data_IF_768703330067
#
_entry.id   IF_768703330067
#
_cell.length_a   1.000
_cell.length_b   1.000
_cell.length_c   1.000
_cell.angle_alpha   90.00
_cell.angle_beta   90.00
_cell.angle_gamma   90.00
#
_symmetry.space_group_name_H-M   'P 1'
#
loop_
_entity.id
_entity.type
_entity.pdbx_description
1 polymer ?
#
# COMPACT_ATOMS: atom_id res chain seq x y z
N UNK A 1 9.84 9.46 11.42
CA UNK A 1 9.63 10.85 11.50
C UNK A 1 9.51 11.75 12.70
N UNK A 2 9.79 12.82 12.64
CA UNK A 2 9.86 13.33 13.78
C UNK A 2 8.65 13.77 14.45
N UNK A 3 8.36 14.23 15.20
CA UNK A 3 7.19 14.14 16.21
C UNK A 3 6.70 15.97 16.08
N UNK A 4 5.17 16.31 16.11
CA UNK A 4 4.66 17.73 16.13
C UNK A 4 5.00 17.85 14.44
N UNK A 5 5.44 19.24 14.13
CA UNK A 5 5.67 19.58 13.30
C UNK A 5 6.46 18.67 11.72
N UNK A 6 7.14 17.62 12.04
CA UNK A 6 7.45 17.25 11.07
C UNK A 6 6.67 16.44 10.74
N UNK A 7 5.82 15.61 11.65
CA UNK A 7 4.25 15.18 11.31
C UNK A 7 3.67 15.70 10.16
N UNK A 8 3.27 16.95 10.81
CA UNK A 8 2.34 17.75 10.03
C UNK A 8 2.61 18.17 8.54
N UNK A 9 3.90 18.40 8.34
CA UNK A 9 4.30 18.65 7.18
C UNK A 9 4.40 17.53 6.25
N UNK A 10 4.13 16.19 7.03
CA UNK A 10 4.20 14.60 5.91
C UNK A 10 2.89 14.80 5.54
N UNK A 11 1.55 15.03 6.03
CA UNK A 11 0.38 14.86 5.58
C UNK A 11 0.00 15.21 4.06
N UNK A 12 0.84 16.32 3.13
CA UNK A 12 0.87 16.23 1.66
C UNK A 12 1.24 14.95 0.98
N UNK A 13 2.53 14.56 1.59
CA UNK A 13 3.26 13.57 0.83
C UNK A 13 2.33 12.44 0.97
N UNK A 14 1.78 11.64 2.25
CA UNK A 14 0.94 10.86 2.74
C UNK A 14 -0.36 10.80 1.92
N UNK A 15 -1.02 11.99 2.00
CA UNK A 15 -2.37 11.83 1.20
C UNK A 15 -2.11 11.16 -0.54
N UNK A 16 -0.68 12.20 -1.22
CA UNK A 16 -0.30 11.66 -2.16
C UNK A 16 -0.88 10.25 -2.67
N UNK A 17 0.80 9.80 -1.93
CA UNK A 17 0.75 8.64 -1.45
C UNK A 17 -0.47 7.60 -1.29
N UNK A 18 -1.55 7.75 -0.66
CA UNK A 18 -2.91 7.16 -0.40
C UNK A 18 -3.63 7.40 -1.58
N UNK A 19 -3.61 8.55 -2.22
CA UNK A 19 -4.41 8.65 -3.32
C UNK A 19 -3.54 8.04 -4.86
N UNK A 20 -2.19 7.56 -4.95
CA UNK A 20 -1.60 7.10 -5.79
C UNK A 20 -1.22 5.35 -5.53
N UNK A 21 -2.02 5.03 -4.58
CA UNK A 21 -2.08 3.62 -3.74
C UNK A 21 -0.61 3.10 -3.96
N UNK A 22 0.30 4.19 -2.96
CA UNK A 22 1.47 3.50 -3.15
C UNK A 22 1.98 2.49 -1.56
N UNK A 23 2.17 1.70 -1.42
CA UNK A 23 2.64 0.69 -0.66
C UNK A 23 3.58 1.32 0.55
N UNK A 24 3.38 2.03 1.12
CA UNK A 24 4.68 2.99 2.36
C UNK A 24 4.06 2.58 3.77
N UNK A 25 5.21 2.48 4.40
CA UNK A 25 5.15 2.28 5.63
C UNK A 25 5.65 3.34 6.55
N UNK A 26 4.74 3.73 7.05
CA UNK A 26 5.00 5.51 8.24
C UNK A 26 5.26 5.33 9.47
N UNK A 27 6.61 5.64 10.05
CA UNK A 27 6.38 5.30 11.30
C UNK A 27 7.03 6.91 12.29
N UNK A 28 6.12 7.54 12.32
CA UNK A 28 6.29 9.04 12.81
C UNK A 28 6.05 8.61 14.31
N UNK A 29 7.15 9.58 15.19
CA UNK A 29 7.55 9.65 16.56
C UNK A 29 6.15 10.26 17.23
N UNK A 30 6.13 10.35 18.27
CA UNK A 30 4.91 10.82 19.09
C UNK A 30 5.81 11.16 20.56
N UNK A 31 5.11 11.78 21.57
CA UNK A 31 4.78 12.16 22.60
C UNK A 31 4.99 10.95 23.64
N UNK A 32 5.60 11.10 24.74
CA UNK A 32 5.23 10.16 25.87
C UNK A 32 3.31 9.80 25.79
N UNK A 33 3.08 8.92 25.60
CA UNK A 33 1.81 8.43 26.31
C UNK A 33 1.22 9.43 27.14
N UNK A 34 1.31 9.73 27.74
CA UNK A 34 0.75 10.13 28.90
C UNK A 34 0.44 11.82 28.60
N UNK A 35 0.74 12.10 27.31
CA UNK A 35 1.02 13.19 26.37
C UNK A 35 0.77 13.35 24.87
N UNK A 36 0.49 12.29 24.42
CA UNK A 36 0.03 11.89 23.05
C UNK A 36 -1.07 12.78 22.43
N UNK A 37 -2.23 13.19 23.64
CA UNK A 37 -3.59 13.71 23.62
C UNK A 37 -3.60 15.04 23.72
N UNK A 38 -2.48 15.55 24.71
CA UNK A 38 -2.41 16.60 24.86
C UNK A 38 -1.91 17.98 24.29
N UNK A 39 -2.96 18.77 23.83
CA UNK A 39 -2.64 20.38 22.84
C UNK A 39 -1.42 21.00 23.38
N UNK A 40 -0.71 21.52 22.39
CA UNK A 40 -0.48 21.77 20.52
C UNK A 40 0.51 20.06 20.47
N UNK A 41 0.03 18.72 20.71
CA UNK A 41 0.93 18.07 20.58
C UNK A 41 -0.03 17.56 19.10
N UNK A 42 0.98 17.05 17.79
CA UNK A 42 0.47 16.32 17.20
C UNK A 42 -0.08 14.50 17.06
N UNK A 43 -1.16 14.43 17.38
CA UNK A 43 -1.33 12.80 16.70
C UNK A 43 -1.44 12.32 15.62
N UNK A 44 -0.58 11.60 14.99
CA UNK A 44 -0.72 11.20 13.76
C UNK A 44 -1.64 10.30 13.72
N UNK A 45 -1.86 9.72 14.45
CA UNK A 45 -3.17 8.22 14.24
C UNK A 45 -4.23 8.66 14.06
N UNK A 46 -4.43 9.77 14.85
CA UNK A 46 -5.89 10.59 14.75
C UNK A 46 -6.02 11.16 13.22
N UNK A 47 -4.76 11.92 13.03
CA UNK A 47 -5.16 13.01 11.87
C UNK A 47 -4.65 12.41 10.57
N UNK A 48 -3.81 11.47 10.39
CA UNK A 48 -3.72 10.59 9.04
C UNK A 48 -4.98 9.40 8.86
N UNK A 49 -6.05 9.24 9.58
CA UNK A 49 -7.16 8.16 9.44
C UNK A 49 -7.29 8.08 8.18
N UNK A 50 -7.91 9.40 7.86
CA UNK A 50 -8.69 9.82 6.59
C UNK A 50 -7.43 9.50 5.38
N UNK A 51 -6.31 9.26 5.42
CA UNK A 51 -5.68 9.23 4.18
C UNK A 51 -4.47 8.22 4.46
N UNK A 52 -4.44 7.10 4.69
CA UNK A 52 -3.52 5.84 4.89
C UNK A 52 -4.93 4.38 4.90
N UNK A 53 -4.17 3.76 4.81
CA UNK A 53 -5.25 2.50 4.99
C UNK A 53 -5.74 2.03 6.64
N UNK A 54 -4.36 2.23 7.67
CA UNK A 54 -4.02 1.57 8.67
C UNK A 54 -3.34 2.34 9.70
N UNK A 55 -4.11 2.98 10.78
CA UNK A 55 -3.00 3.70 11.82
C UNK A 55 -3.19 3.66 13.01
N UNK A 56 -2.63 2.80 13.60
CA UNK A 56 -1.96 2.27 14.81
C UNK A 56 -1.05 3.03 15.85
N UNK A 57 -1.69 3.32 16.92
CA UNK A 57 -0.20 3.50 18.17
C UNK A 57 0.23 2.42 18.58
N UNK A 58 1.54 2.48 19.07
CA UNK A 58 1.78 1.44 19.79
C UNK A 58 1.68 1.91 21.34
N UNK A 59 1.00 0.94 22.47
CA UNK A 59 0.62 1.76 23.32
C UNK A 59 1.24 0.82 24.50
N UNK A 60 1.64 -0.34 24.17
CA UNK A 60 2.96 -1.29 25.01
C UNK A 60 3.87 -1.85 24.57
N UNK A 61 5.04 -2.08 24.73
CA UNK A 61 6.21 -2.10 24.39
C UNK A 61 5.75 -3.71 23.80
N UNK A 62 4.73 -4.72 24.15
CA UNK A 62 5.23 -6.37 23.92
C UNK A 62 4.35 -6.02 22.65
N UNK A 63 3.52 -5.11 22.31
CA UNK A 63 2.07 -4.79 20.46
C UNK A 63 3.16 -4.89 19.86
N UNK A 64 4.45 -4.62 20.07
CA UNK A 64 5.47 -4.31 18.59
C UNK A 64 4.89 -5.44 17.44
N UNK A 65 5.15 -6.35 17.55
CA UNK A 65 4.97 -7.86 16.93
C UNK A 65 4.11 -7.69 16.05
N UNK A 66 2.90 -7.72 16.76
CA UNK A 66 1.65 -7.74 16.68
C UNK A 66 1.16 -6.67 16.02
N UNK A 67 1.39 -5.36 15.90
CA UNK A 67 1.33 -4.02 15.48
C UNK A 67 2.12 -4.27 14.11
N UNK A 68 3.03 -4.74 13.78
CA UNK A 68 4.13 -4.82 12.67
C UNK A 68 3.46 -5.48 11.91
N UNK A 69 3.17 -6.51 12.33
CA UNK A 69 2.11 -7.82 11.40
C UNK A 69 1.14 -7.26 10.70
N UNK A 70 0.08 -6.73 11.48
CA UNK A 70 -0.95 -5.98 11.13
C UNK A 70 -0.49 -4.75 10.11
N UNK A 71 0.40 -4.09 10.50
CA UNK A 71 0.49 -3.62 9.62
C UNK A 71 1.23 -3.54 7.80
N UNK A 72 1.93 -4.38 7.83
CA UNK A 72 2.98 -5.52 6.77
C UNK A 72 1.32 -6.30 6.53
N UNK A 73 0.71 -6.83 6.75
CA UNK A 73 -0.48 -7.18 6.41
C UNK A 73 -1.45 -6.63 5.62
N UNK A 74 -1.60 -5.28 6.17
CA UNK A 74 -2.62 -4.73 5.13
C UNK A 74 -1.69 -3.30 4.00
N UNK A 75 -0.10 -3.48 4.32
CA UNK A 75 0.45 -3.31 3.74
C UNK A 75 0.65 -4.00 2.01
N UNK A 76 0.70 -5.12 2.01
CA UNK A 76 0.88 -6.38 1.25
C UNK A 76 -0.55 -7.05 0.52
N UNK A 77 -1.59 -6.74 1.48
CA UNK A 77 -2.95 -7.24 0.79
C UNK A 77 -4.11 -6.10 0.50
N UNK A 78 -4.55 -6.85 -0.29
CA UNK A 78 -5.84 -5.81 -0.73
C UNK A 78 -5.44 -4.58 -1.62
N UNK A 79 -6.07 -3.64 -2.06
CA UNK A 79 -5.80 -2.47 -2.84
C UNK A 79 -4.43 -2.02 -1.55
N UNK A 80 -3.47 -1.60 -2.53
CA UNK A 80 -2.09 -1.01 -1.98
C UNK A 80 -2.47 0.66 -1.40
N UNK A 81 -1.82 1.46 -0.56
CA UNK A 81 -1.45 2.04 0.32
C UNK A 81 -0.75 2.42 1.55
N UNK A 82 -0.38 3.42 1.58
CA UNK A 82 0.05 4.03 3.29
C UNK A 82 -0.55 3.51 4.14
N UNK A 83 0.32 3.16 5.49
CA UNK A 83 -0.05 2.30 6.50
C UNK A 83 1.00 3.30 7.78
N UNK A 84 0.33 3.76 9.10
CA UNK A 84 1.18 4.36 9.68
C UNK A 84 1.36 3.41 11.23
N UNK A 85 2.20 3.73 11.91
CA UNK A 85 2.60 2.95 12.80
C UNK A 85 3.19 4.25 14.07
N UNK A 86 2.39 4.88 14.80
CA UNK A 86 2.52 5.87 15.67
C UNK A 86 3.22 5.48 17.19
N UNK A 87 4.71 5.80 17.11
CA UNK A 87 5.77 5.10 18.33
C UNK A 87 5.61 6.07 19.18
N UNK A 88 5.12 5.93 20.10
CA UNK A 88 5.39 7.00 21.55
C UNK A 88 7.02 6.90 21.96
N UNK A 89 7.57 8.61 22.60
CA UNK A 89 8.66 8.45 22.75
C UNK A 89 9.00 7.45 23.94
N UNK A 90 8.45 6.91 25.08
CA UNK A 90 8.43 6.47 26.36
C UNK A 90 8.90 4.89 25.57
N UNK A 91 7.50 4.10 25.06
CA UNK A 91 7.73 3.22 24.54
C UNK A 91 8.94 2.73 23.44
N UNK A 92 9.18 3.95 22.80
CA UNK A 92 10.19 3.81 22.00
C UNK A 92 11.74 3.47 23.12
N UNK A 93 11.43 4.06 24.47
CA UNK A 93 12.88 3.41 25.06
C UNK A 93 12.80 2.61 25.59
N UNK A 94 11.58 1.83 25.87
CA UNK A 94 11.32 1.30 26.78
C UNK A 94 12.02 -0.27 25.88
N UNK A 95 12.70 -1.06 27.20
CA UNK A 95 13.54 -2.45 27.08
C UNK A 95 12.46 -3.71 26.54
N UNK A 96 12.25 -4.07 25.72
CA UNK A 96 11.65 -5.64 25.19
C UNK A 96 12.09 -6.57 25.64
N UNK A 97 10.95 -7.81 25.92
CA UNK A 97 11.70 -9.30 26.57
C UNK A 97 11.16 -9.82 25.36
N UNK A 98 11.21 -9.65 23.93
CA UNK A 98 10.70 -10.65 22.97
C UNK A 98 11.49 -11.44 22.03
N UNK A 99 11.38 -12.86 21.50
CA UNK A 99 12.53 -12.71 20.72
C UNK A 99 12.13 -12.55 19.37
N UNK A 100 13.03 -11.80 18.32
CA UNK A 100 12.53 -11.31 17.00
C UNK A 100 12.80 -12.48 16.16
N UNK A 101 13.05 -13.19 16.46
CA UNK A 101 12.50 -14.73 15.13
C UNK A 101 11.70 -15.11 15.53
N UNK A 102 10.90 -14.75 16.93
CA UNK A 102 9.02 -14.77 16.30
C UNK A 102 8.45 -14.13 15.47
N UNK A 103 8.82 -13.18 15.28
CA UNK A 103 8.37 -12.32 14.43
C UNK A 103 8.12 -12.95 12.66
N UNK A 104 7.04 -13.57 11.88
CA UNK A 104 6.99 -13.99 11.47
C UNK A 104 5.72 -13.12 10.23
N UNK A 105 6.40 -13.07 8.96
CA UNK A 105 5.85 -12.02 7.81
C UNK A 105 4.60 -12.13 7.32
N UNK A 106 3.73 -11.41 7.28
CA UNK A 106 2.22 -12.18 6.73
C UNK A 106 2.71 -11.97 4.87
N UNK A 107 1.73 -13.09 4.84
CA UNK A 107 2.07 -13.94 3.36
C UNK A 107 0.77 -12.86 2.37
N UNK A 108 1.56 -12.59 1.38
CA UNK A 108 0.66 -11.89 0.50
C UNK A 108 -0.07 -12.59 -0.25
N UNK A 109 -1.67 -12.55 -0.21
CA UNK A 109 -3.13 -13.11 -0.59
C UNK A 109 -2.69 -12.51 -1.93
N UNK A 110 -3.05 -13.94 -3.14
CA UNK A 110 -2.75 -14.17 -4.47
C UNK A 110 -4.91 -13.99 -4.56
N UNK A 111 -5.40 -13.59 -5.47
CA UNK A 111 -6.95 -13.47 -5.87
C UNK A 111 -6.86 -13.80 -7.21
N UNK A 112 -7.11 -15.14 -7.42
CA UNK A 112 -7.51 -15.72 -9.08
C UNK A 112 -9.18 -15.05 -9.14
N UNK A 113 -9.51 -14.84 -10.41
CA UNK A 113 -11.01 -14.76 -10.89
C UNK A 113 -11.24 -15.96 -11.20
N UNK A 114 -12.82 -16.22 -10.82
CA UNK A 114 -13.32 -17.55 -11.67
C UNK A 114 -12.91 -18.10 -13.01
N UNK A 115 -13.28 -19.26 -13.54
CA UNK A 115 -13.06 -19.40 -14.54
C UNK A 115 -14.30 -18.86 -15.68
N UNK A 116 -15.68 -18.95 -14.88
CA UNK A 116 -16.35 -17.98 -15.78
C UNK A 116 -16.31 -16.99 -15.99
N UNK A 117 -15.60 -15.91 -14.85
CA UNK A 117 -15.60 -14.48 -15.13
C UNK A 117 -14.51 -14.39 -16.32
N UNK A 118 -13.37 -15.41 -16.57
CA UNK A 118 -11.79 -15.04 -17.35
C UNK A 118 -13.29 -15.23 -18.67
N UNK A 119 -13.65 -16.39 -18.97
CA UNK A 119 -14.85 -17.02 -19.98
C UNK A 119 -15.67 -16.05 -20.77
N UNK A 120 -16.18 -14.82 -19.49
CA UNK A 120 -16.66 -13.59 -20.25
C UNK A 120 -15.83 -12.68 -20.34
N UNK A 121 -15.06 -12.41 -19.74
CA UNK A 121 -14.40 -11.17 -20.13
C UNK A 121 -13.96 -11.45 -21.66
N UNK A 122 -13.62 -12.72 -21.75
CA UNK A 122 -12.82 -13.18 -23.00
C UNK A 122 -13.86 -12.90 -24.28
N UNK A 123 -14.89 -13.74 -23.83
CA UNK A 123 -15.98 -13.32 -24.96
C UNK A 123 -16.34 -11.83 -25.31
N UNK A 124 -16.38 -10.89 -23.63
CA UNK A 124 -16.89 -9.68 -24.47
C UNK A 124 -15.47 -9.10 -25.28
N UNK A 125 -14.22 -8.99 -25.14
CA UNK A 125 -13.36 -8.62 -25.65
C UNK A 125 -13.71 -9.50 -27.19
N UNK A 126 -13.73 -10.44 -27.81
CA UNK A 126 -14.04 -10.77 -28.64
C UNK A 126 -14.77 -10.59 -29.70
N UNK A 127 -15.96 -10.32 -29.30
CA UNK A 127 -16.72 -9.10 -29.87
C UNK A 127 -16.77 -7.55 -29.88
N UNK A 128 -15.83 -7.15 -29.29
CA UNK A 128 -15.47 -5.80 -29.81
C UNK A 128 -15.06 -5.51 -31.43
N UNK A 129 -15.86 -4.40 -31.42
CA UNK A 129 -15.13 -4.06 -33.17
C UNK A 129 -13.84 -3.40 -33.03
N UNK A 130 -14.15 -2.44 -32.36
CA UNK A 130 -12.42 -1.73 -31.90
C UNK A 130 -12.07 -1.79 -30.34
N UNK A 131 -11.29 -2.61 -29.88
CA UNK A 131 -10.73 -3.27 -28.62
C UNK A 131 -9.86 -1.95 -28.31
N UNK A 132 -9.60 -1.98 -27.55
CA UNK A 132 -8.58 -0.88 -26.95
C UNK A 132 -8.13 -1.27 -25.24
N UNK A 133 -6.51 -1.71 -24.84
CA UNK A 133 -5.90 -1.80 -23.57
C UNK A 133 -5.88 -0.25 -22.94
N UNK A 134 -6.10 0.01 -21.39
CA UNK A 134 -5.69 0.90 -20.83
C UNK A 134 -4.86 0.42 -19.91
N UNK A 135 -3.82 0.13 -19.78
CA UNK A 135 -2.63 -0.28 -18.41
C UNK A 135 -1.99 0.50 -17.83
N UNK A 136 -2.91 0.52 -16.49
CA UNK A 136 -2.32 1.05 -15.40
C UNK A 136 -1.17 0.77 -14.39
N UNK A 137 -1.11 1.36 -13.20
CA UNK A 137 -0.03 1.07 -12.24
C UNK A 137 -0.10 -0.38 -11.81
N UNK A 138 -1.27 -0.95 -11.53
CA UNK A 138 -2.00 -2.32 -10.87
C UNK A 138 -0.93 -3.45 -12.23
N UNK A 139 -0.79 -3.09 -13.06
CA UNK A 139 0.04 -4.21 -14.10
C UNK A 139 1.21 -3.95 -13.29
N UNK A 140 1.76 -3.09 -12.88
CA UNK A 140 3.84 -2.73 -12.67
C UNK A 140 3.70 -3.68 -10.81
N UNK A 141 2.34 -3.25 -10.07
CA UNK A 141 1.91 -4.10 -8.88
C UNK A 141 1.72 -5.27 -8.44
N UNK A 142 1.24 -6.09 -9.75
CA UNK A 142 1.11 -7.05 -9.99
C UNK A 142 2.01 -8.07 -10.62
N UNK A 143 2.95 -7.21 -10.82
CA UNK A 143 4.21 -7.64 -11.77
C UNK A 143 3.59 -8.81 -13.37
N UNK A 144 2.58 -7.76 -13.94
CA UNK A 144 2.20 -8.70 -15.42
C UNK A 144 2.48 -8.21 -16.43
N UNK A 145 3.96 -7.35 -16.53
CA UNK A 145 3.88 -6.94 -17.64
C UNK A 145 4.15 -7.75 -18.78
N UNK A 146 4.60 -8.93 -18.52
CA UNK A 146 5.31 -10.00 -19.84
C UNK A 146 3.53 -10.78 -20.13
N UNK A 147 2.36 -10.96 -18.82
CA UNK A 147 1.05 -11.13 -19.08
C UNK A 147 0.68 -10.25 -20.24
N UNK A 148 0.98 -8.84 -19.96
CA UNK A 148 0.23 -7.87 -20.79
C UNK A 148 0.60 -8.22 -22.22
N UNK A 149 2.19 -7.78 -22.45
CA UNK A 149 2.79 -8.44 -23.86
C UNK A 149 2.73 -8.94 -24.68
N UNK A 150 2.33 -10.47 -23.63
CA UNK A 150 1.70 -11.59 -24.67
C UNK A 150 0.32 -11.50 -25.12
N UNK A 151 -0.80 -10.79 -24.47
CA UNK A 151 -2.13 -10.67 -24.96
C UNK A 151 -1.86 -9.32 -25.58
N UNK A 152 -1.26 -8.11 -26.18
CA UNK A 152 -1.12 -7.66 -27.15
C UNK A 152 -0.85 -7.98 -27.94
N UNK A 153 0.56 -8.79 -28.05
CA UNK A 153 1.16 -9.67 -29.68
C UNK A 153 0.32 -10.05 -30.04
N UNK A 154 -0.57 -11.90 -29.15
CA UNK A 154 -1.52 -12.53 -29.85
C UNK A 154 -3.07 -11.49 -30.33
N UNK A 155 -3.28 -10.44 -29.57
CA UNK A 155 -4.40 -10.31 -29.98
C UNK A 155 -4.73 -8.94 -31.11
N UNK A 156 -3.22 -8.32 -31.15
CA UNK A 156 -2.77 -6.98 -31.85
C UNK A 156 -3.96 -5.84 -31.55
N UNK A 157 -4.52 -5.97 -30.17
CA UNK A 157 -5.20 -5.02 -29.49
C UNK A 157 -4.03 -3.98 -29.05
N UNK A 158 -4.06 -2.55 -29.72
CA UNK A 158 -3.35 -1.33 -29.53
C UNK A 158 -3.48 -1.08 -28.12
N UNK A 159 -2.48 -1.16 -27.02
CA UNK A 159 -2.10 -0.60 -25.55
C UNK A 159 -1.83 0.63 -25.16
N UNK A 160 -2.46 1.49 -24.54
CA UNK A 160 -2.39 2.78 -23.97
C UNK A 160 -1.89 2.86 -22.64
N UNK A 161 -0.75 3.01 -22.03
CA UNK A 161 -0.61 3.03 -20.56
C UNK A 161 -1.17 4.88 -19.94
N UNK A 162 -1.58 4.45 -18.82
CA UNK A 162 -2.12 5.44 -17.95
C UNK A 162 -0.58 6.59 -17.36
N UNK A 163 -0.17 7.56 -16.88
CA UNK A 163 0.54 8.10 -16.31
C UNK A 163 1.45 7.43 -15.02
N UNK A 164 0.53 6.68 -14.22
CA UNK A 164 1.37 5.77 -13.41
C UNK A 164 1.63 4.48 -13.80
N UNK A 165 1.18 4.30 -14.64
CA UNK A 165 1.73 2.71 -15.67
C UNK A 165 2.32 2.62 -16.70
N UNK A 166 2.86 3.72 -16.88
CA UNK A 166 4.19 3.43 -17.93
C UNK A 166 5.05 2.60 -17.23
N UNK A 167 6.01 2.23 -18.09
CA UNK A 167 6.80 1.48 -18.46
C UNK A 167 5.31 -0.36 -18.16
N UNK A 168 4.76 -0.33 -17.66
CA UNK A 168 3.88 -1.00 -17.83
C UNK A 168 3.91 -2.23 -19.37
N UNK A 169 4.38 -1.63 -19.99
CA UNK A 169 4.68 -2.73 -21.79
C UNK A 169 5.78 -1.87 -22.21
N UNK A 170 6.73 -2.04 -22.74
CA UNK A 170 7.63 -1.58 -23.56
C UNK A 170 6.87 -1.05 -24.57
N UNK A 171 7.49 0.34 -25.05
CA UNK A 171 6.82 1.02 -26.31
C UNK A 171 7.60 0.52 -27.29
N UNK A 172 8.84 -0.04 -27.40
CA UNK A 172 9.21 -0.36 -28.92
C UNK A 172 8.94 -1.84 -29.26
N UNK A 173 8.00 -2.22 -28.19
CA UNK A 173 7.53 -3.60 -28.90
C UNK A 173 5.95 -3.62 -29.61
N UNK A 174 5.66 -2.60 -30.18
CA UNK A 174 4.41 -2.62 -30.78
C UNK A 174 4.21 -2.32 -32.25
#
# INVERSE_FOLDING_TARGET
>A
MQSKGGGDNSMGGISQAYADNIPVLILPGAPPLNQISVRPNFNATANYKGIVKNAECITQPDQIIDVMRRAFHSIRNGRPGPVVVEIPADISASEININIDDYKSPVKAYHTPSKTDIKLAVSNLLKARNPMIIAGQGVLFSRSSDQLKTLAELTKIPVYTTMPGKSAINEDCL
#
